data_IF_995500132154
#
_entry.id   IF_995500132154
#
_cell.length_a   1.000
_cell.length_b   1.000
_cell.length_c   1.000
_cell.angle_alpha   90.00
_cell.angle_beta   90.00
_cell.angle_gamma   90.00
#
_symmetry.space_group_name_H-M   'P 1'
#
loop_
_entity.id
_entity.type
_entity.pdbx_description
1 polymer ?
#
# COMPACT_ATOMS: atom_id res chain seq x y z
N UNK A 1 -21.00 35.55 -5.04
CA UNK A 1 -21.71 35.04 -6.21
C UNK A 1 -23.47 34.80 -5.59
N UNK A 2 -24.24 35.61 -5.97
CA UNK A 2 -25.26 35.07 -5.37
C UNK A 2 -26.35 34.43 -6.22
N UNK A 3 -26.16 33.26 -6.16
CA UNK A 3 -26.85 32.09 -7.33
C UNK A 3 -28.35 32.20 -7.00
N UNK A 4 -29.55 32.49 -7.41
CA UNK A 4 -30.52 32.51 -7.20
C UNK A 4 -31.21 31.30 -7.86
N UNK A 5 -31.71 30.48 -7.46
CA UNK A 5 -32.53 29.22 -8.12
C UNK A 5 -33.78 29.96 -8.86
N UNK A 6 -33.31 29.31 -10.38
CA UNK A 6 -34.27 29.46 -11.53
C UNK A 6 -35.61 28.73 -11.50
N UNK A 7 -36.43 29.23 -11.39
CA UNK A 7 -37.63 28.67 -10.96
C UNK A 7 -38.64 27.53 -11.88
N UNK A 8 -38.16 27.92 -13.39
CA UNK A 8 -38.25 27.46 -14.67
C UNK A 8 -37.71 27.57 -15.99
N UNK A 9 -36.86 26.46 -15.66
CA UNK A 9 -35.80 25.78 -16.69
C UNK A 9 -36.49 26.15 -18.05
N UNK A 10 -35.75 26.31 -18.70
CA UNK A 10 -35.70 26.15 -20.55
C UNK A 10 -35.64 24.63 -20.96
N UNK A 11 -35.57 23.99 -22.08
CA UNK A 11 -35.08 22.84 -22.72
C UNK A 11 -33.84 23.47 -22.99
N UNK A 12 -33.61 24.65 -23.52
CA UNK A 12 -32.14 25.68 -24.11
C UNK A 12 -31.17 25.49 -22.81
N UNK A 13 -31.72 25.85 -21.27
CA UNK A 13 -30.86 25.53 -20.04
C UNK A 13 -30.75 24.29 -19.94
N UNK A 14 -31.49 23.32 -19.92
CA UNK A 14 -31.01 21.92 -19.62
C UNK A 14 -29.95 21.43 -20.72
N UNK A 15 -29.89 21.80 -21.72
CA UNK A 15 -28.84 21.50 -22.85
C UNK A 15 -27.74 21.81 -22.53
N UNK A 16 -27.60 23.05 -22.75
CA UNK A 16 -26.75 23.96 -21.82
C UNK A 16 -25.76 23.38 -20.75
N UNK A 17 -27.00 22.99 -19.74
CA UNK A 17 -26.03 22.60 -18.16
C UNK A 17 -25.70 21.15 -18.46
N UNK A 18 -26.12 20.24 -19.29
CA UNK A 18 -25.80 18.82 -19.77
C UNK A 18 -24.39 19.02 -20.65
N UNK A 19 -24.09 20.18 -21.40
CA UNK A 19 -23.21 19.98 -22.16
C UNK A 19 -22.07 20.69 -21.67
N UNK A 20 -22.62 21.97 -20.35
CA UNK A 20 -21.05 22.53 -19.57
C UNK A 20 -21.08 21.05 -18.22
N UNK A 21 -21.80 20.37 -18.17
CA UNK A 21 -21.69 19.26 -16.99
C UNK A 21 -20.84 18.41 -17.68
N UNK A 22 -20.56 17.62 -18.98
CA UNK A 22 -20.10 17.21 -19.38
C UNK A 22 -18.73 17.64 -19.54
N UNK A 23 -18.30 18.84 -20.32
CA UNK A 23 -17.67 19.29 -20.72
C UNK A 23 -16.21 19.75 -19.22
N UNK A 24 -17.31 19.83 -18.19
CA UNK A 24 -15.98 19.84 -16.76
C UNK A 24 -16.15 19.01 -15.75
N UNK A 25 -17.07 17.90 -16.32
CA UNK A 25 -17.05 16.31 -15.57
C UNK A 25 -16.01 15.91 -15.89
N UNK A 26 -14.67 15.92 -14.78
CA UNK A 26 -13.62 15.59 -14.70
C UNK A 26 -13.19 13.55 -14.78
N UNK A 27 -14.05 13.80 -15.88
CA UNK A 27 -14.04 12.00 -15.93
C UNK A 27 -14.77 11.14 -14.68
N UNK A 28 -14.93 10.01 -14.85
CA UNK A 28 -15.58 9.62 -14.14
C UNK A 28 -14.97 9.50 -12.75
N UNK A 29 -14.72 9.64 -11.75
CA UNK A 29 -13.73 9.65 -10.32
C UNK A 29 -13.13 8.21 -10.27
N UNK A 30 -13.94 6.98 -10.60
CA UNK A 30 -13.46 6.02 -10.90
C UNK A 30 -12.51 5.75 -11.61
N UNK A 31 -12.31 6.77 -12.75
CA UNK A 31 -11.33 6.40 -14.12
C UNK A 31 -9.75 7.02 -13.53
N UNK A 32 -9.86 7.91 -12.17
CA UNK A 32 -8.38 8.18 -11.60
C UNK A 32 -8.52 7.69 -10.31
N UNK A 33 -9.19 7.00 -9.72
CA UNK A 33 -9.09 6.38 -8.35
C UNK A 33 -8.40 5.09 -8.93
N UNK A 34 -7.22 5.09 -8.80
CA UNK A 34 -6.48 3.77 -8.35
C UNK A 34 -6.91 3.51 -7.40
N UNK A 35 -7.60 2.33 -6.80
CA UNK A 35 -8.01 1.29 -5.71
C UNK A 35 -6.97 0.99 -5.04
N UNK A 36 -5.40 0.56 -5.96
CA UNK A 36 -4.47 -0.04 -5.19
C UNK A 36 -3.34 0.60 -5.58
N UNK A 37 -3.61 2.35 -5.47
CA UNK A 37 -2.18 3.00 -5.75
C UNK A 37 -0.67 2.44 -5.32
N UNK A 38 -0.24 2.27 -6.61
CA UNK A 38 1.04 1.77 -6.27
C UNK A 38 1.68 2.54 -5.37
N UNK A 39 2.21 1.86 -4.14
CA UNK A 39 3.19 2.81 -3.23
C UNK A 39 4.60 3.37 -3.71
N UNK A 40 5.10 4.03 -3.63
CA UNK A 40 6.49 4.31 -3.78
C UNK A 40 7.21 3.57 -3.01
N UNK A 41 8.05 2.98 -4.40
CA UNK A 41 9.28 1.86 -3.91
C UNK A 41 10.00 2.74 -2.14
N UNK A 42 9.44 1.35 -0.89
CA UNK A 42 10.43 2.01 -0.01
C UNK A 42 11.90 2.27 -0.43
N UNK A 43 12.89 2.74 0.38
CA UNK A 43 14.21 2.53 0.98
C UNK A 43 14.51 0.91 1.28
N UNK A 44 15.68 0.46 0.47
CA UNK A 44 15.63 -0.64 0.76
C UNK A 44 16.46 -0.98 2.23
N UNK A 45 17.05 -0.23 3.17
CA UNK A 45 17.43 0.14 4.61
C UNK A 45 15.88 -0.09 4.97
N UNK A 46 15.32 1.00 4.85
CA UNK A 46 14.17 0.80 5.92
C UNK A 46 12.99 -0.46 5.31
N UNK A 47 13.25 -0.97 4.31
CA UNK A 47 12.27 -2.60 4.08
C UNK A 47 13.68 -3.38 5.01
N UNK A 48 14.55 -3.45 4.83
CA UNK A 48 14.92 -4.33 5.52
C UNK A 48 14.84 -4.58 6.86
N UNK A 49 15.00 -3.38 7.67
CA UNK A 49 15.03 -2.57 9.16
C UNK A 49 13.48 -3.45 9.26
N UNK A 50 12.33 -3.09 8.87
CA UNK A 50 11.11 -3.38 8.80
C UNK A 50 10.88 -4.98 9.10
N UNK A 51 11.79 -5.74 8.10
CA UNK A 51 11.36 -7.24 7.92
C UNK A 51 12.17 -7.38 9.24
N UNK A 52 13.50 -7.29 9.51
CA UNK A 52 14.00 -7.68 10.80
C UNK A 52 12.96 -7.14 12.41
N UNK A 53 12.44 -6.30 12.40
CA UNK A 53 11.13 -5.82 13.32
C UNK A 53 10.25 -6.47 13.60
N UNK A 54 9.72 -7.12 12.42
CA UNK A 54 9.10 -8.14 12.36
C UNK A 54 9.60 -9.49 12.71
N UNK A 55 10.50 -9.83 12.48
CA UNK A 55 10.98 -11.33 12.63
C UNK A 55 11.29 -11.04 14.51
N UNK A 56 11.36 -10.21 14.81
CA UNK A 56 11.98 -10.15 16.47
C UNK A 56 10.72 -9.91 17.32
N UNK A 57 9.83 -10.05 16.58
CA UNK A 57 8.25 -10.05 17.02
C UNK A 57 7.79 -11.66 17.14
N UNK A 58 8.07 -11.91 16.18
CA UNK A 58 7.62 -13.87 16.22
C UNK A 58 8.00 -14.77 17.10
N UNK A 59 7.11 -15.43 17.40
CA UNK A 59 7.33 -16.92 18.58
C UNK A 59 8.94 -17.30 18.36
N UNK A 60 8.90 -17.81 16.89
CA UNK A 60 9.51 -18.36 16.33
C UNK A 60 11.57 -17.78 16.52
N UNK A 61 11.55 -16.60 16.40
CA UNK A 61 12.61 -15.73 17.29
C UNK A 61 12.82 -16.04 18.11
N UNK A 62 11.52 -15.89 19.26
CA UNK A 62 11.94 -15.76 20.61
C UNK A 62 12.73 -16.56 21.22
N UNK A 63 12.18 -18.02 20.46
CA UNK A 63 12.58 -19.27 20.90
C UNK A 63 14.08 -19.65 20.79
N UNK A 64 14.64 -18.71 19.97
CA UNK A 64 15.85 -19.36 18.97
C UNK A 64 16.67 -18.51 19.47
N UNK A 65 18.16 -18.88 20.05
CA UNK A 65 18.57 -18.21 20.61
C UNK A 65 20.02 -18.06 19.84
N UNK A 66 19.92 -18.64 18.68
CA UNK A 66 21.05 -18.29 17.86
C UNK A 66 20.69 -17.17 16.30
N UNK A 67 19.47 -16.22 16.56
CA UNK A 67 18.40 -15.44 16.26
C UNK A 67 19.07 -14.53 16.72
N UNK A 68 19.54 -14.23 17.81
CA UNK A 68 19.63 -13.04 18.80
C UNK A 68 20.92 -12.49 18.79
N UNK A 69 21.06 -11.26 18.56
CA UNK A 69 22.45 -10.20 18.85
C UNK A 69 22.66 -10.26 16.72
N UNK A 70 22.08 -11.10 15.48
CA UNK A 70 22.23 -11.19 14.31
C UNK A 70 22.16 -9.70 13.77
N UNK A 71 22.87 -8.72 12.77
CA UNK A 71 22.53 -8.18 12.37
C UNK A 71 21.37 -8.63 11.32
N UNK A 72 20.46 -7.29 10.65
CA UNK A 72 19.16 -7.44 9.74
C UNK A 72 19.23 -8.42 8.92
N UNK A 73 19.84 -8.22 8.25
CA UNK A 73 20.09 -8.79 6.92
C UNK A 73 20.27 -10.54 7.35
N UNK A 74 21.22 -10.49 8.12
CA UNK A 74 21.97 -12.48 8.72
C UNK A 74 20.49 -12.62 9.31
N UNK A 75 19.70 -12.00 9.95
CA UNK A 75 18.99 -12.42 10.72
C UNK A 75 17.44 -12.76 9.43
N UNK A 76 17.34 -11.98 9.07
CA UNK A 76 15.88 -12.52 7.56
C UNK A 76 16.69 -13.85 6.99
N UNK A 77 18.11 -13.78 6.72
CA UNK A 77 18.41 -14.99 5.92
C UNK A 77 17.86 -16.23 6.91
N UNK A 78 18.74 -15.89 7.82
CA UNK A 78 18.70 -17.03 8.67
C UNK A 78 17.37 -17.55 9.43
N UNK A 79 16.45 -16.75 9.70
CA UNK A 79 15.41 -17.16 10.60
C UNK A 79 14.90 -17.54 8.62
N UNK A 80 14.65 -16.86 7.90
CA UNK A 80 13.75 -17.75 6.84
C UNK A 80 14.11 -19.19 6.45
N UNK A 81 15.73 -19.89 6.57
CA UNK A 81 16.25 -20.93 6.41
C UNK A 81 15.82 -21.88 7.33
N UNK A 82 15.44 -21.35 8.48
CA UNK A 82 15.25 -22.25 10.39
C UNK A 82 13.73 -22.25 10.08
N UNK A 83 13.18 -21.36 9.51
CA UNK A 83 11.51 -21.81 9.40
C UNK A 83 10.83 -21.89 8.04
N UNK A 84 11.70 -22.45 7.27
CA UNK A 84 11.11 -22.90 5.67
C UNK A 84 10.80 -24.22 5.77
N UNK A 85 9.57 -24.70 5.40
CA UNK A 85 9.55 -26.25 5.42
C UNK A 85 10.19 -27.23 4.99
N UNK A 86 11.29 -28.26 5.21
CA UNK A 86 11.84 -28.86 4.13
C UNK A 86 13.65 -28.84 4.12
N UNK A 87 13.94 -27.40 4.73
CA UNK A 87 15.34 -26.63 5.35
C UNK A 87 15.90 -27.47 6.85
N UNK A 88 17.14 -27.84 6.67
CA UNK A 88 17.52 -28.24 8.34
C UNK A 88 19.23 -28.15 8.07
N UNK A 89 18.79 -27.08 9.04
CA UNK A 89 20.26 -26.67 9.08
C UNK A 89 21.41 -27.33 9.83
N UNK A 90 22.13 -27.52 9.17
CA UNK A 90 23.11 -28.92 9.82
C UNK A 90 24.42 -27.95 10.80
N UNK A 91 24.19 -28.79 11.79
CA UNK A 91 25.22 -28.33 13.14
C UNK A 91 26.48 -28.91 12.50
N UNK A 92 27.81 -28.41 12.61
CA UNK A 92 28.91 -28.54 12.53
C UNK A 92 29.51 -28.70 13.71
#
# INVERSE_FOLDING_TARGET
>A
MHLKPMENLTFLDYRNLAEAAEHFDPGPWTTHYDMYPKAEPEDPEVQVRGMAEVIRNEGSYKDDSELHGLPDEVLIMMWAFKTSPGVEVMQQ
#
